data_IF_512578475222
#
_entry.id   IF_512578475222
#
_cell.length_a   1.000
_cell.length_b   1.000
_cell.length_c   1.000
_cell.angle_alpha   90.00
_cell.angle_beta   90.00
_cell.angle_gamma   90.00
#
_symmetry.space_group_name_H-M   'P 1'
#
loop_
_entity.id
_entity.type
_entity.pdbx_description
1 polymer ?
#
# COMPACT_ATOMS: atom_id res chain seq x y z
N UNK A 1 5.89 -15.31 -3.36
CA UNK A 1 5.46 -14.33 -2.82
C UNK A 1 6.23 -14.44 -1.02
N UNK A 2 7.04 -13.18 -0.72
CA UNK A 2 7.19 -14.00 0.76
C UNK A 2 7.42 -12.62 1.56
N UNK A 3 6.88 -11.31 0.62
CA UNK A 3 5.95 -10.19 1.86
C UNK A 3 4.63 -10.20 2.15
N UNK A 4 4.36 -10.07 3.26
CA UNK A 4 3.08 -9.90 4.37
C UNK A 4 2.58 -8.34 4.45
N UNK A 5 1.55 -7.98 3.80
CA UNK A 5 1.17 -6.50 4.25
C UNK A 5 -0.33 -6.74 5.08
N UNK A 6 -0.30 -6.17 6.58
CA UNK A 6 -1.57 -6.58 7.33
C UNK A 6 -1.82 -5.41 7.87
N UNK A 7 -2.53 -5.36 9.14
CA UNK A 7 -2.84 -4.75 10.22
C UNK A 7 -3.87 -5.34 10.79
N UNK A 8 -3.63 -4.74 12.52
CA UNK A 8 -4.25 -5.16 13.83
C UNK A 8 -5.84 -5.14 13.24
N UNK A 9 -6.30 -3.81 12.55
CA UNK A 9 -7.54 -3.95 11.92
C UNK A 9 -8.42 -4.60 11.11
N UNK A 10 -7.24 -5.07 10.33
CA UNK A 10 -7.74 -6.37 9.60
C UNK A 10 -7.94 -7.63 10.27
N UNK A 11 -7.66 -8.13 11.31
CA UNK A 11 -7.91 -9.76 11.79
C UNK A 11 -6.77 -10.88 11.59
N UNK A 12 -6.39 -10.30 10.12
CA UNK A 12 -5.62 -11.26 9.72
C UNK A 12 -4.20 -11.76 10.19
N UNK A 13 -3.83 -11.16 11.72
CA UNK A 13 -2.49 -11.03 11.91
C UNK A 13 -2.61 -12.57 11.98
N UNK A 14 -3.47 -13.30 13.01
CA UNK A 14 -3.26 -14.61 13.94
C UNK A 14 -3.42 -15.66 12.86
N UNK A 15 -4.39 -15.34 11.81
CA UNK A 15 -3.95 -16.74 10.51
C UNK A 15 -3.13 -16.53 10.00
N UNK A 16 -1.95 -15.27 9.57
CA UNK A 16 -0.70 -15.28 8.83
C UNK A 16 0.01 -15.81 9.77
N UNK A 17 0.25 -15.87 10.90
CA UNK A 17 1.44 -15.81 11.60
C UNK A 17 1.49 -17.40 11.88
N UNK A 18 -0.13 -18.05 12.06
CA UNK A 18 -0.01 -19.56 12.17
C UNK A 18 0.31 -20.21 10.51
N UNK A 19 0.22 -19.19 9.64
CA UNK A 19 0.59 -20.13 8.38
C UNK A 19 1.89 -19.84 8.36
N UNK A 20 2.64 -19.10 9.33
CA UNK A 20 4.08 -18.69 8.79
C UNK A 20 4.77 -19.69 9.75
N UNK A 21 4.16 -20.38 10.95
CA UNK A 21 4.59 -21.45 12.06
C UNK A 21 4.72 -22.48 11.17
N UNK A 22 3.42 -23.10 10.83
CA UNK A 22 2.92 -24.25 10.13
C UNK A 22 3.84 -24.70 9.02
N UNK A 23 4.75 -23.54 8.54
CA UNK A 23 5.67 -23.93 6.93
C UNK A 23 6.92 -23.67 7.16
N UNK A 24 7.16 -22.68 8.74
CA UNK A 24 8.75 -23.09 9.18
C UNK A 24 9.32 -21.54 8.30
N UNK A 25 8.41 -20.47 7.71
CA UNK A 25 8.98 -19.04 6.89
C UNK A 25 9.40 -18.34 7.76
N UNK A 26 9.60 -18.48 9.24
CA UNK A 26 9.60 -17.01 9.83
C UNK A 26 10.99 -16.12 9.94
N UNK A 27 12.03 -17.00 8.97
CA UNK A 27 13.61 -16.25 8.98
C UNK A 27 13.32 -15.70 7.10
N UNK A 28 12.32 -16.71 6.41
CA UNK A 28 12.08 -15.77 4.99
C UNK A 28 11.06 -14.90 4.60
N UNK A 29 9.81 -14.26 5.54
CA UNK A 29 9.07 -13.51 5.20
C UNK A 29 9.37 -12.01 5.94
N UNK A 30 8.87 -10.87 5.15
CA UNK A 30 9.41 -9.77 5.36
C UNK A 30 7.46 -9.64 5.78
N UNK A 31 7.42 -8.83 7.10
CA UNK A 31 6.31 -8.68 7.81
C UNK A 31 5.76 -6.97 7.77
N UNK A 32 4.76 -6.44 7.05
CA UNK A 32 4.72 -5.04 7.14
C UNK A 32 3.21 -5.28 8.30
N UNK A 33 2.96 -4.67 9.10
CA UNK A 33 2.31 -4.17 9.96
C UNK A 33 1.84 -2.97 10.11
N UNK A 34 0.65 -2.48 10.88
CA UNK A 34 0.39 -0.79 11.17
C UNK A 34 0.32 -0.65 12.42
N UNK A 35 0.92 0.66 13.31
CA UNK A 35 0.64 0.91 14.48
C UNK A 35 -1.18 1.34 14.37
N UNK A 36 -2.21 0.94 14.71
CA UNK A 36 -3.49 1.76 14.45
C UNK A 36 -3.82 3.46 15.20
N UNK A 37 -5.27 3.51 15.20
CA UNK A 37 -4.92 4.79 15.16
C UNK A 37 -5.06 4.97 16.66
N UNK A 38 -4.26 5.72 17.07
CA UNK A 38 -3.41 7.28 18.20
C UNK A 38 -3.44 7.76 18.57
N UNK A 39 -4.65 8.52 17.67
CA UNK A 39 -5.08 9.95 18.39
C UNK A 39 -5.73 10.43 18.88
N UNK A 40 -5.38 11.72 19.92
CA UNK A 40 -6.20 12.37 21.18
C UNK A 40 -5.52 11.05 21.71
N UNK A 41 -4.81 9.97 22.30
CA UNK A 41 -4.45 9.16 23.55
C UNK A 41 -3.32 10.64 24.20
N UNK A 42 -3.85 10.31 25.64
CA UNK A 42 -2.45 10.88 26.62
C UNK A 42 -1.53 10.16 26.78
N UNK A 43 -1.67 8.62 26.54
CA UNK A 43 -0.93 7.44 26.88
C UNK A 43 -0.99 6.32 25.34
N UNK A 44 -0.04 7.34 24.46
CA UNK A 44 0.18 6.91 22.96
C UNK A 44 1.30 5.88 23.41
N UNK A 45 2.36 6.15 23.60
CA UNK A 45 3.61 5.31 24.03
C UNK A 45 2.73 3.69 24.38
N UNK A 46 2.49 3.90 25.80
CA UNK A 46 2.15 2.58 26.01
C UNK A 46 1.12 1.56 25.18
N UNK A 47 0.38 2.31 24.18
CA UNK A 47 -0.53 1.84 23.49
C UNK A 47 0.26 1.14 22.03
N UNK A 48 0.79 2.20 21.45
CA UNK A 48 2.25 1.19 20.56
C UNK A 48 2.29 0.34 20.95
N UNK A 49 3.29 0.27 22.32
CA UNK A 49 4.38 -0.35 22.49
C UNK A 49 3.41 -1.79 22.69
N UNK A 50 2.30 -1.56 23.18
CA UNK A 50 1.23 -3.30 23.58
C UNK A 50 0.47 -3.82 22.42
N UNK A 51 0.35 -2.43 21.31
CA UNK A 51 -0.39 -3.22 19.67
C UNK A 51 1.33 -3.60 19.20
N UNK A 52 2.09 -3.11 19.37
CA UNK A 52 3.29 -3.89 18.51
C UNK A 52 4.00 -5.18 19.46
N UNK A 53 3.81 -5.34 20.70
CA UNK A 53 3.70 -6.58 21.18
C UNK A 53 2.54 -7.83 20.92
N UNK A 54 1.53 -7.18 21.04
CA UNK A 54 0.27 -8.12 20.67
C UNK A 54 0.62 -8.15 18.91
N UNK A 55 0.96 -7.13 18.11
CA UNK A 55 1.20 -7.68 16.26
C UNK A 55 2.34 -8.62 16.19
N UNK A 56 3.60 -8.75 17.23
CA UNK A 56 4.84 -9.91 17.28
C UNK A 56 4.10 -11.01 17.72
N UNK A 57 3.75 -11.14 18.60
CA UNK A 57 2.97 -12.44 19.34
C UNK A 57 1.84 -13.07 18.51
N UNK A 58 0.67 -12.72 17.70
CA UNK A 58 -0.06 -12.87 16.48
C UNK A 58 0.82 -13.65 15.68
N UNK A 59 1.84 -12.69 14.97
CA UNK A 59 2.22 -13.33 13.82
C UNK A 59 3.74 -14.35 14.00
N UNK A 60 4.02 -14.10 15.02
CA UNK A 60 5.26 -15.43 15.40
C UNK A 60 6.08 -14.91 15.07
N UNK A 61 6.58 -14.31 14.27
CA UNK A 61 7.94 -13.28 13.61
C UNK A 61 8.21 -12.00 13.39
N UNK A 62 9.43 -11.30 13.46
CA UNK A 62 10.03 -9.64 13.19
C UNK A 62 9.00 -9.37 11.91
N UNK A 63 9.19 -7.97 12.19
CA UNK A 63 8.12 -6.88 11.82
C UNK A 63 9.11 -6.17 11.09
N UNK A 64 9.38 -6.05 9.41
CA UNK A 64 10.39 -5.54 8.48
C UNK A 64 10.26 -4.19 8.43
N UNK A 65 8.14 -3.80 8.69
CA UNK A 65 8.30 -2.23 8.61
C UNK A 65 6.80 -2.18 9.36
N UNK A 66 6.94 -1.24 10.24
CA UNK A 66 5.83 -0.53 11.11
C UNK A 66 5.10 0.35 11.50
N UNK A 67 4.40 0.52 10.10
CA UNK A 67 3.69 1.84 9.46
C UNK A 67 2.13 2.50 10.76
N UNK A 68 2.43 3.56 10.81
CA UNK A 68 1.18 4.33 10.93
C UNK A 68 0.34 4.40 9.99
N UNK A 69 -1.22 3.49 10.41
CA UNK A 69 -1.95 3.45 9.87
C UNK A 69 -2.77 5.07 9.09
N UNK A 70 -3.12 5.71 10.25
CA UNK A 70 -3.34 6.84 10.19
C UNK A 70 -2.46 7.98 10.12
N UNK A 71 -2.23 8.73 8.70
CA UNK A 71 -1.10 9.82 8.65
C UNK A 71 -1.31 10.67 9.50
N UNK A 72 -2.46 11.38 10.08
CA UNK A 72 -2.23 12.19 11.03
C UNK A 72 -1.37 11.64 12.26
N UNK A 73 -1.64 10.58 12.70
CA UNK A 73 -0.38 10.60 13.66
C UNK A 73 0.97 10.38 13.67
N UNK A 74 1.34 10.64 12.18
CA UNK A 74 2.85 10.00 11.66
C UNK A 74 3.55 11.31 12.57
N UNK A 75 2.57 12.46 12.60
CA UNK A 75 3.49 13.77 13.24
C UNK A 75 4.33 13.51 14.60
N UNK A 76 4.14 12.24 15.18
CA UNK A 76 4.54 11.69 16.52
C UNK A 76 5.91 11.34 16.13
N UNK A 77 6.01 11.11 14.83
CA UNK A 77 7.58 10.43 14.78
C UNK A 77 8.33 11.67 14.57
N UNK A 78 8.38 12.58 14.56
CA UNK A 78 9.15 13.94 14.57
C UNK A 78 8.92 14.36 15.78
N UNK A 79 7.89 14.87 16.45
CA UNK A 79 7.56 14.86 18.26
C UNK A 79 8.44 13.98 18.75
N UNK A 80 8.59 13.17 18.86
CA UNK A 80 8.95 12.62 19.70
C UNK A 80 10.16 10.95 19.02
N UNK A 81 11.41 11.40 18.65
CA UNK A 81 11.81 10.75 17.66
C UNK A 81 12.74 9.60 18.58
N UNK A 82 12.79 10.02 19.64
CA UNK A 82 13.50 9.11 20.95
C UNK A 82 12.90 7.95 21.04
N UNK A 83 11.44 8.26 21.52
CA UNK A 83 10.53 7.32 21.73
C UNK A 83 10.41 6.05 20.57
N UNK A 84 10.65 6.00 19.39
CA UNK A 84 10.68 5.27 18.13
C UNK A 84 11.87 5.09 17.51
N UNK A 85 12.81 5.49 18.24
CA UNK A 85 14.26 4.70 17.96
C UNK A 85 14.53 3.81 18.79
N UNK A 86 13.86 3.75 20.31
CA UNK A 86 13.58 2.76 21.38
C UNK A 86 13.13 2.07 21.04
N UNK A 87 11.48 2.50 20.55
CA UNK A 87 10.57 1.23 19.97
C UNK A 87 11.08 0.33 19.05
N UNK A 88 12.19 0.83 18.42
CA UNK A 88 12.58 -0.25 17.40
C UNK A 88 14.04 -0.52 17.66
N UNK A 89 14.30 -0.82 19.03
CA UNK A 89 15.45 -1.66 19.36
C UNK A 89 14.87 -2.47 20.24
N UNK A 90 13.25 -1.82 21.51
CA UNK A 90 13.12 -2.56 22.04
C UNK A 90 12.73 -4.08 21.89
N UNK A 91 12.14 -3.87 20.56
CA UNK A 91 10.88 -4.75 19.53
C UNK A 91 12.07 -4.77 18.64
N UNK A 92 11.82 -6.24 17.90
CA UNK A 92 12.57 -6.78 16.27
C UNK A 92 11.98 -6.16 15.41
N UNK A 93 11.78 -5.07 14.96
CA UNK A 93 11.08 -3.92 14.06
C UNK A 93 12.48 -3.23 13.45
N UNK A 94 12.36 -3.64 12.24
CA UNK A 94 13.63 -3.20 11.82
C UNK A 94 12.98 -1.55 11.15
N UNK A 95 12.28 -0.95 10.84
CA UNK A 95 11.84 0.27 10.32
C UNK A 95 10.72 0.80 10.60
N UNK A 96 10.27 2.03 11.09
CA UNK A 96 9.24 2.87 10.80
C UNK A 96 8.62 3.10 9.58
N UNK A 97 7.74 3.08 9.33
CA UNK A 97 6.77 4.11 8.19
C UNK A 97 5.79 4.76 8.31
N UNK A 98 5.06 5.39 7.01
CA UNK A 98 3.63 5.83 7.01
C UNK A 98 2.85 5.66 5.72
N UNK A 99 1.45 5.05 6.35
CA UNK A 99 0.77 5.10 5.14
C UNK A 99 -0.09 6.18 4.83
N UNK A 100 0.89 6.94 3.96
CA UNK A 100 -0.11 8.08 3.59
C UNK A 100 -1.28 8.19 2.39
N UNK A 101 -1.82 9.22 1.98
CA UNK A 101 -3.19 9.49 1.54
C UNK A 101 -2.77 10.41 0.44
N UNK A 102 -2.14 11.93 0.69
CA UNK A 102 -1.73 12.65 0.07
C UNK A 102 0.08 13.22 -0.06
N UNK A 103 -0.11 13.77 -1.15
CA UNK A 103 1.58 14.15 -1.28
C UNK A 103 2.17 15.22 0.26
N UNK A 104 1.09 16.33 0.75
CA UNK A 104 1.81 16.81 1.88
C UNK A 104 2.31 16.18 3.05
N UNK A 105 1.38 14.67 3.32
CA UNK A 105 1.53 14.05 4.37
C UNK A 105 3.10 13.60 4.21
N UNK A 106 3.81 13.40 3.41
CA UNK A 106 5.09 12.98 3.20
C UNK A 106 6.10 14.40 3.11
N UNK A 107 6.05 15.46 2.72
CA UNK A 107 6.27 16.66 3.10
C UNK A 107 6.36 17.37 4.67
N UNK A 108 5.10 16.98 5.35
CA UNK A 108 5.10 17.13 6.67
C UNK A 108 6.34 16.19 7.48
N UNK A 109 6.65 15.32 6.87
CA UNK A 109 7.64 14.00 7.68
C UNK A 109 9.40 13.99 6.79
N UNK A 110 9.38 15.52 6.05
CA UNK A 110 10.76 15.70 5.45
C UNK A 110 11.63 15.65 6.27
N UNK A 111 11.87 16.34 7.65
CA UNK A 111 12.89 16.63 8.53
C UNK A 111 13.05 15.59 9.48
N UNK A 112 12.40 14.25 9.49
CA UNK A 112 13.08 13.19 9.65
C UNK A 112 14.23 12.31 9.74
N UNK A 113 15.12 12.30 10.58
CA UNK A 113 16.25 11.91 9.92
C UNK A 113 16.60 10.57 9.59
N UNK A 114 15.51 9.72 9.45
CA UNK A 114 15.90 8.24 9.17
C UNK A 114 14.93 7.59 7.71
N UNK A 115 15.42 6.20 6.97
CA UNK A 115 14.89 5.99 6.21
C UNK A 115 13.28 5.57 6.27
N UNK A 116 12.32 6.39 6.41
CA UNK A 116 11.25 6.16 6.92
C UNK A 116 10.71 5.56 5.44
N UNK A 117 9.69 4.09 5.60
CA UNK A 117 9.45 3.74 4.70
C UNK A 117 7.96 4.48 4.14
N UNK A 118 7.36 4.67 3.21
CA UNK A 118 6.09 5.52 2.64
C UNK A 118 5.54 4.24 1.93
N UNK A 119 3.91 4.25 2.31
CA UNK A 119 2.26 3.35 1.30
C UNK A 119 1.97 4.07 1.19
N UNK A 120 1.72 4.47 -0.22
CA UNK A 120 0.77 5.53 -0.64
C UNK A 120 0.38 4.91 -2.24
N UNK A 121 -1.10 6.11 -2.12
CA UNK A 121 -1.72 5.09 -3.51
C UNK A 121 -1.36 5.39 -4.32
N UNK A 122 -1.20 4.77 -5.33
CA UNK A 122 -0.25 4.80 -6.90
C UNK A 122 -1.03 3.81 -7.85
N UNK A 123 -1.09 4.24 -8.80
CA UNK A 123 -2.06 3.53 -10.06
C UNK A 123 -1.96 4.26 -11.39
N UNK A 124 -2.44 3.51 -12.37
CA UNK A 124 -2.69 4.18 -13.84
C UNK A 124 -3.54 5.75 -13.69
N UNK A 125 -4.44 5.84 -13.00
CA UNK A 125 -5.05 6.95 -12.87
C UNK A 125 -5.14 8.01 -11.32
N UNK A 126 -4.36 7.38 -9.91
CA UNK A 126 -3.88 8.48 -9.18
C UNK A 126 -2.06 8.20 -9.64
N UNK A 127 -1.73 9.35 -9.98
CA UNK A 127 -0.14 9.46 -10.12
C UNK A 127 0.20 10.84 -9.73
N UNK A 128 -0.46 10.87 -8.67
CA UNK A 128 -0.10 12.56 -7.56
C UNK A 128 1.17 11.93 -7.19
N UNK A 129 1.46 11.20 -6.48
CA UNK A 129 2.51 10.54 -6.08
C UNK A 129 4.02 10.95 -6.98
N UNK A 130 3.59 11.04 -8.27
CA UNK A 130 5.03 10.74 -9.30
C UNK A 130 5.56 12.19 -9.35
N UNK A 131 5.51 13.45 -8.38
CA UNK A 131 6.03 14.91 -8.58
C UNK A 131 6.50 14.47 -6.75
N UNK A 132 6.58 13.31 -5.73
CA UNK A 132 6.69 13.19 -4.24
C UNK A 132 7.87 12.82 -4.03
N UNK A 133 9.37 13.84 -3.57
CA UNK A 133 10.72 13.20 -3.50
C UNK A 133 10.21 12.46 -2.34
N UNK A 134 10.47 11.09 -2.38
CA UNK A 134 10.67 10.22 -1.31
C UNK A 134 12.19 9.34 -1.32
N UNK A 135 13.21 10.12 -0.96
CA UNK A 135 14.31 9.82 -1.79
C UNK A 135 14.86 8.91 -0.47
N UNK A 136 14.29 8.81 0.47
CA UNK A 136 14.94 7.47 1.33
C UNK A 136 13.94 6.44 2.27
N UNK A 137 14.48 5.36 2.17
CA UNK A 137 13.49 4.43 2.94
C UNK A 137 12.83 3.82 1.35
N UNK A 138 11.92 2.70 1.62
CA UNK A 138 11.35 2.17 1.01
C UNK A 138 9.85 2.58 0.29
N UNK A 139 9.49 2.35 -0.59
CA UNK A 139 8.43 3.01 -1.40
C UNK A 139 7.53 1.70 -1.39
N UNK A 140 6.01 1.54 -1.22
CA UNK A 140 5.53 0.33 -1.80
C UNK A 140 4.11 1.43 -2.07
N UNK A 141 3.98 1.20 -3.64
CA UNK A 141 2.37 1.30 -3.75
C UNK A 141 1.38 0.58 -3.31
N UNK A 142 0.75 1.16 -3.02
CA UNK A 142 -0.90 0.37 -2.62
C UNK A 142 -1.90 0.78 -3.74
N UNK A 143 -2.83 0.51 -3.59
CA UNK A 143 -4.59 0.39 -4.60
C UNK A 143 -3.99 0.06 -5.79
N UNK A 144 -2.91 -0.37 -6.33
CA UNK A 144 -2.58 -0.58 -7.54
C UNK A 144 -3.52 -1.06 -8.76
N UNK A 145 -4.71 -1.89 -8.41
CA UNK A 145 -6.18 -1.88 -8.52
C UNK A 145 -7.48 -0.84 -8.69
N UNK A 146 -7.18 0.01 -7.79
CA UNK A 146 -8.22 1.04 -7.25
C UNK A 146 -9.48 0.27 -6.86
N UNK A 147 -9.48 -0.68 -6.19
CA UNK A 147 -10.72 -0.64 -5.66
C UNK A 147 -11.51 -1.79 -6.62
N UNK A 148 -10.60 -2.29 -7.80
CA UNK A 148 -11.07 -3.51 -8.83
C UNK A 148 -11.36 -2.44 -10.04
N UNK A 149 -11.34 -1.46 -9.86
CA UNK A 149 -12.20 -0.16 -11.12
C UNK A 149 -10.90 -0.83 -12.06
N UNK A 150 -9.83 -1.08 -12.01
CA UNK A 150 -8.57 -1.01 -13.06
C UNK A 150 -8.27 -2.82 -13.26
N UNK A 151 -9.03 -3.55 -12.46
CA UNK A 151 -8.54 -4.84 -12.64
C UNK A 151 -9.68 -5.83 -13.41
N UNK A 152 -10.98 -5.38 -13.13
CA UNK A 152 -11.80 -6.33 -13.73
C UNK A 152 -12.96 -5.24 -14.03
N UNK A 153 -13.78 -5.32 -15.45
CA UNK A 153 -15.39 -4.54 -15.54
C UNK A 153 -16.25 -4.63 -14.67
N UNK A 154 -15.83 -5.39 -14.11
CA UNK A 154 -17.37 -5.70 -12.80
C UNK A 154 -16.42 -5.04 -11.57
N UNK A 155 -15.15 -5.01 -11.01
CA UNK A 155 -14.81 -4.75 -10.34
C UNK A 155 -15.16 -3.47 -9.08
N UNK A 156 -16.13 -2.57 -9.74
CA UNK A 156 -17.14 -1.78 -8.73
C UNK A 156 -18.10 -2.13 -7.72
N UNK A 157 -18.20 -1.65 -6.38
CA UNK A 157 -19.58 -1.77 -5.61
C UNK A 157 -20.46 -1.75 -6.45
N UNK A 158 -21.61 -1.82 -6.12
CA UNK A 158 -23.09 -1.60 -7.03
C UNK A 158 -23.84 -0.40 -6.38
N UNK A 159 -23.11 0.50 -5.38
CA UNK A 159 -23.49 1.53 -5.31
C UNK A 159 -22.38 2.46 -5.68
N UNK A 160 -21.70 2.46 -6.26
CA UNK A 160 -20.20 3.29 -7.13
C UNK A 160 -21.00 4.49 -7.90
N UNK A 161 -20.81 6.00 -8.05
CA UNK A 161 -20.70 6.91 -8.59
C UNK A 161 -21.15 6.47 -9.92
N UNK A 162 -22.12 7.13 -10.97
CA UNK A 162 -22.40 7.03 -12.44
C UNK A 162 -20.67 7.17 -12.93
N UNK A 163 -20.14 8.15 -12.69
CA UNK A 163 -18.72 8.94 -13.40
C UNK A 163 -17.58 7.93 -13.27
N UNK A 164 -17.53 6.48 -12.00
CA UNK A 164 -16.94 5.95 -11.92
C UNK A 164 -17.06 4.10 -12.76
N UNK A 165 -18.59 4.49 -12.97
CA UNK A 165 -19.04 3.22 -13.76
C UNK A 165 -18.39 3.67 -15.33
N UNK A 166 -18.46 4.78 -15.45
CA UNK A 166 -18.07 5.24 -17.21
C UNK A 166 -17.15 5.55 -17.00
N UNK A 167 -15.82 5.72 -16.69
CA UNK A 167 -14.48 5.85 -16.35
C UNK A 167 -14.00 4.38 -16.30
N UNK A 168 -14.35 3.27 -15.66
CA UNK A 168 -14.77 2.14 -15.81
C UNK A 168 -14.07 1.53 -17.16
N UNK A 169 -15.95 1.70 -17.67
CA UNK A 169 -15.88 1.69 -18.86
C UNK A 169 -15.11 1.92 -20.03
N UNK A 170 -14.99 3.50 -20.19
CA UNK A 170 -13.71 3.94 -20.87
C UNK A 170 -12.65 3.52 -20.47
N UNK A 171 -12.02 3.09 -19.60
CA UNK A 171 -10.71 2.42 -19.04
C UNK A 171 -10.82 0.99 -20.06
N UNK A 172 -11.83 -0.01 -19.34
CA UNK A 172 -11.48 -1.06 -20.04
C UNK A 172 -11.82 -0.95 -21.83
N UNK A 173 -12.98 -0.27 -22.30
CA UNK A 173 -12.69 -0.21 -24.05
C UNK A 173 -10.97 0.35 -24.65
N UNK A 174 -10.36 1.29 -23.95
CA UNK A 174 -9.38 1.80 -24.42
C UNK A 174 -8.35 -0.03 -24.37
N UNK A 175 -8.39 -0.96 -23.04
CA UNK A 175 -7.33 -2.01 -23.36
C UNK A 175 -7.94 -3.10 -24.04
N UNK A 176 -8.64 -3.02 -24.21
CA UNK A 176 -9.53 -4.39 -25.65
C UNK A 176 -9.12 -3.63 -26.95
N UNK A 177 -9.27 -2.74 -26.97
CA UNK A 177 -9.11 -2.43 -28.59
C UNK A 177 -7.33 -2.45 -28.82
N UNK A 178 -6.19 -2.36 -27.39
CA UNK A 178 -5.29 -2.49 -27.43
C UNK A 178 -5.08 -4.22 -27.46
N UNK A 179 -5.64 -5.45 -27.37
CA UNK A 179 -5.64 -6.73 -26.79
C UNK A 179 -4.61 -6.59 -25.58
N UNK A 180 -5.07 -5.85 -24.66
CA UNK A 180 -4.60 -5.76 -22.91
C UNK A 180 -5.14 -6.04 -22.12
N UNK A 181 -4.66 -6.98 -21.49
CA UNK A 181 -5.41 -7.66 -20.46
C UNK A 181 -5.08 -6.58 -19.36
N UNK A 182 -6.44 -5.97 -18.34
CA UNK A 182 -6.09 -4.51 -17.34
C UNK A 182 -5.49 -5.32 -16.40
N UNK A 183 -4.97 -6.52 -15.82
CA UNK A 183 -3.91 -6.31 -14.96
C UNK A 183 -2.86 -6.45 -15.13
N UNK A 184 -2.81 -6.89 -16.05
CA UNK A 184 -1.25 -6.94 -16.65
C UNK A 184 -0.83 -5.39 -17.09
N UNK A 185 -1.93 -4.30 -17.43
CA UNK A 185 -2.00 -3.50 -17.43
C UNK A 185 -1.72 -2.61 -16.17
N UNK A 186 -2.47 -3.11 -15.03
CA UNK A 186 -2.21 -1.84 -13.93
C UNK A 186 -0.76 -2.45 -12.81
N UNK A 187 -0.42 -3.64 -13.51
CA UNK A 187 0.84 -3.93 -12.89
C UNK A 187 2.43 -3.48 -13.38
N UNK A 188 1.95 -3.25 -14.89
CA UNK A 188 3.30 -3.13 -15.66
C UNK A 188 3.68 -1.79 -15.42
N UNK A 189 2.43 -1.23 -15.02
CA UNK A 189 2.35 0.31 -14.50
C UNK A 189 3.39 0.80 -13.66
N UNK A 190 2.71 0.24 -12.73
CA UNK A 190 3.59 0.47 -11.35
C UNK A 190 5.21 -0.16 -11.37
N UNK A 191 5.33 -1.44 -12.33
CA UNK A 191 7.10 -1.87 -12.02
C UNK A 191 7.47 -1.10 -13.16
N UNK A 192 7.60 -0.48 -14.16
CA UNK A 192 8.05 0.36 -14.84
C UNK A 192 8.00 1.77 -14.19
N UNK A 193 7.77 1.73 -12.95
CA UNK A 193 8.10 3.48 -12.19
C UNK A 193 8.81 3.50 -11.01
N UNK A 194 10.23 4.45 -11.19
CA UNK A 194 10.60 4.58 -10.46
C UNK A 194 10.75 4.86 -8.94
N UNK A 195 9.54 5.27 -8.89
CA UNK A 195 8.81 6.24 -7.55
C UNK A 195 8.57 4.73 -6.46
N UNK A 196 8.72 3.55 -6.96
CA UNK A 196 7.98 2.35 -6.21
C UNK A 196 9.27 1.18 -6.15
N UNK A 197 9.33 0.83 -4.64
CA UNK A 197 10.61 0.09 -4.80
C UNK A 197 9.41 -1.50 -4.60
N UNK A 198 8.08 -1.17 -4.01
CA UNK A 198 7.26 -2.72 -4.00
C UNK A 198 6.08 -1.96 -4.38
N UNK A 199 4.82 -2.99 -4.71
CA UNK A 199 3.64 -2.74 -4.61
C UNK A 199 2.98 -3.66 -3.87
N UNK A 200 1.37 -3.52 -2.94
CA UNK A 200 0.49 -4.25 -2.91
C UNK A 200 -0.90 -4.82 -3.52
N UNK A 201 -0.97 -6.33 -4.04
CA UNK A 201 -1.76 -6.60 -4.14
C UNK A 201 -2.81 -7.56 -3.39
N UNK A 202 -3.85 -6.72 -3.15
CA UNK A 202 -4.95 -7.99 -2.59
C UNK A 202 -5.79 -9.06 -3.38
N UNK A 203 -5.67 -10.23 -2.89
CA UNK A 203 -6.35 -11.13 -3.94
C UNK A 203 -7.41 -11.89 -3.14
N UNK A 204 -8.54 -12.71 -4.09
CA UNK A 204 -9.44 -13.29 -3.09
C UNK A 204 -8.79 -15.03 -3.29
N UNK A 205 -8.49 -15.18 -4.04
CA UNK A 205 -8.05 -16.67 -4.83
C UNK A 205 -6.45 -17.22 -5.45
N UNK A 206 -6.46 -18.41 -4.98
CA UNK A 206 -5.18 -18.26 -5.38
C UNK A 206 -4.40 -18.52 -7.06
N UNK A 207 -5.42 -18.87 -7.91
CA UNK A 207 -5.59 -18.16 -9.05
C UNK A 207 -5.24 -16.66 -9.51
N UNK A 208 -5.57 -15.79 -8.65
CA UNK A 208 -5.46 -14.68 -8.90
C UNK A 208 -4.18 -14.49 -8.60
N UNK A 209 -3.19 -14.95 -7.80
CA UNK A 209 -1.90 -14.74 -7.81
C UNK A 209 -1.26 -15.53 -8.41
N UNK A 210 -1.33 -17.05 -9.19
CA UNK A 210 -1.25 -17.47 -10.09
C UNK A 210 -0.73 -16.71 -11.38
N UNK A 211 -1.91 -16.12 -11.81
CA UNK A 211 -2.02 -14.77 -12.98
C UNK A 211 -0.95 -13.79 -12.56
N UNK A 212 -1.15 -12.97 -11.58
CA UNK A 212 -0.25 -12.12 -11.61
C UNK A 212 1.49 -12.12 -11.18
N UNK A 213 1.58 -13.77 -10.80
CA UNK A 213 3.09 -13.64 -10.76
C UNK A 213 3.45 -14.24 -12.26
N UNK A 214 2.44 -14.74 -13.36
CA UNK A 214 3.04 -14.62 -14.49
C UNK A 214 2.59 -13.83 -15.15
N UNK A 215 2.19 -13.03 -14.92
CA UNK A 215 2.02 -11.64 -15.41
C UNK A 215 3.20 -10.83 -16.33
N UNK A 216 2.76 -11.19 -17.54
CA UNK A 216 4.38 -10.56 -18.67
C UNK A 216 4.32 -9.50 -18.93
N UNK A 217 5.58 -8.84 -18.87
CA UNK A 217 5.71 -7.17 -18.23
C UNK A 217 5.61 -6.46 -19.72
N UNK A 218 4.73 -5.37 -19.62
CA UNK A 218 4.27 -4.96 -21.06
C UNK A 218 5.20 -3.78 -21.32
N UNK A 219 5.72 -3.73 -22.23
CA UNK A 219 6.95 -2.71 -22.59
C UNK A 219 6.48 -1.50 -21.99
N UNK A 220 6.88 -0.75 -21.59
CA UNK A 220 7.62 0.78 -21.08
C UNK A 220 6.87 1.55 -22.49
N UNK A 221 6.98 1.57 -23.36
CA UNK A 221 6.41 2.63 -24.44
C UNK A 221 4.95 2.25 -24.60
N UNK A 222 4.88 1.30 -24.33
CA UNK A 222 3.27 0.65 -24.51
C UNK A 222 2.38 1.32 -23.47
N UNK A 223 2.79 1.20 -22.15
CA UNK A 223 2.68 2.11 -20.76
C UNK A 223 2.57 3.34 -20.87
N UNK A 224 3.33 3.84 -21.21
CA UNK A 224 3.69 5.58 -21.69
C UNK A 224 2.83 6.17 -22.77
N UNK A 225 2.23 5.25 -23.76
CA UNK A 225 1.26 5.71 -24.80
C UNK A 225 -0.24 5.32 -24.53
N UNK A 226 -0.18 4.15 -23.64
CA UNK A 226 -1.31 4.29 -23.20
C UNK A 226 -1.93 4.89 -21.72
N UNK A 227 -0.72 5.27 -21.25
CA UNK A 227 -0.72 6.26 -20.19
C UNK A 227 -1.00 7.44 -20.17
N UNK A 228 -0.80 7.89 -21.63
CA UNK A 228 -1.37 9.87 -22.18
C UNK A 228 -2.95 9.68 -22.12
N UNK A 229 -3.40 8.53 -22.23
CA UNK A 229 -4.76 8.95 -22.20
C UNK A 229 -4.47 9.40 -20.87
N UNK A 230 -5.64 10.81 -21.21
CA UNK A 230 -5.77 11.98 -20.10
C UNK A 230 -7.43 11.11 -19.95
N UNK A 231 -6.86 11.09 -18.45
CA UNK A 231 -8.94 10.58 -17.82
C UNK A 231 -9.20 12.05 -17.02
N UNK A 232 -9.54 12.83 -17.55
CA UNK A 232 -9.93 13.75 -16.49
C UNK A 232 -10.52 13.45 -15.19
N UNK A 233 -10.44 13.59 -14.27
CA UNK A 233 -10.79 12.36 -13.34
C UNK A 233 -10.65 13.31 -11.70
N UNK A 234 -12.04 13.43 -11.29
CA UNK A 234 -12.45 14.51 -9.91
C UNK A 234 -10.91 13.75 -8.77
N UNK A 235 -10.63 14.78 -8.32
CA UNK A 235 -9.82 13.73 -7.08
C UNK A 235 -9.96 12.86 -6.12
N UNK A 236 -11.36 13.34 -6.15
CA UNK A 236 -12.28 12.75 -4.90
C UNK A 236 -12.13 11.44 -5.79
N UNK A 237 -12.36 11.24 -6.42
CA UNK A 237 -12.81 9.87 -7.25
C UNK A 237 -11.34 9.02 -7.51
N UNK A 238 -10.00 9.60 -6.85
CA UNK A 238 -9.25 8.95 -7.13
C UNK A 238 -8.89 7.89 -5.62
N UNK A 239 -9.45 8.37 -4.52
CA UNK A 239 -9.87 8.03 -3.37
C UNK A 239 -10.67 7.73 -2.88
N UNK A 240 -11.33 6.49 -2.61
CA UNK A 240 -11.97 5.01 -2.41
C UNK A 240 -12.69 5.11 -1.05
N UNK A 241 -12.02 5.59 -0.40
CA UNK A 241 -12.85 6.26 0.71
C UNK A 241 -13.82 7.55 0.89
N UNK A 242 -13.75 8.09 -0.69
CA UNK A 242 -15.05 9.51 -1.16
C UNK A 242 -15.71 9.08 -1.59
N UNK A 243 -15.56 7.60 -2.07
CA UNK A 243 -17.04 7.16 -2.94
C UNK A 243 -18.44 7.12 -2.17
N UNK A 244 -18.39 7.37 -1.27
CA UNK A 244 -20.14 7.65 -0.52
C UNK A 244 -20.56 8.88 0.00
#
# INVERSE_FOLDING_TARGET
VRSFDTAPGYGSELILGEFISANGLQNEVKILTKIPNVENLLDYENTIKRSTESSLDKLGCPIDVLFFHNPADSVLLVKNQLFFEDLLKEFPVSTSGVSVYEPKEVDELRDYPSNLAFQFPFNVLDRRFEQVEMLQGKRYARSIFLQGLLASPNGLRQDAPEELLNLQKKYHEILVTHDIRPVDFAISFVVNNDIVDYFLVGVDSANQIKHILNTDNIKQQVIKFLGKYTFNIDKNLLDPRKWN
#
